data_IF_034033710705
#
_entry.id   IF_034033710705
#
_cell.length_a   1.000
_cell.length_b   1.000
_cell.length_c   1.000
_cell.angle_alpha   90.00
_cell.angle_beta   90.00
_cell.angle_gamma   90.00
#
_symmetry.space_group_name_H-M   'P 1'
#
loop_
_entity.id
_entity.type
_entity.pdbx_description
1 polymer ?
#
# COMPACT_ATOMS: atom_id res chain seq x y z
N UNK A 1 -26.52 -33.91 37.27
CA UNK A 1 -25.83 -33.78 36.28
C UNK A 1 -25.10 -32.32 36.14
N UNK A 2 -23.80 -32.26 36.39
CA UNK A 2 -23.24 -31.02 36.73
C UNK A 2 -22.34 -30.60 35.68
N UNK A 3 -23.21 -29.33 35.63
CA UNK A 3 -22.34 -28.02 34.23
C UNK A 3 -20.69 -28.21 34.66
N UNK A 4 -19.94 -28.53 34.00
CA UNK A 4 -18.71 -28.34 34.09
C UNK A 4 -18.75 -26.89 33.80
N UNK A 5 -17.96 -26.03 34.44
CA UNK A 5 -17.49 -24.67 34.50
C UNK A 5 -16.46 -24.07 33.29
N UNK A 6 -17.30 -23.26 32.53
CA UNK A 6 -16.63 -22.47 31.08
C UNK A 6 -14.67 -22.32 31.28
N UNK A 7 -14.25 -22.58 32.67
CA UNK A 7 -12.83 -22.60 32.22
C UNK A 7 -12.14 -23.29 31.36
N UNK A 8 -13.00 -24.04 31.22
CA UNK A 8 -12.09 -25.81 30.43
C UNK A 8 -11.93 -25.32 29.24
N UNK A 9 -13.12 -24.10 28.24
CA UNK A 9 -12.98 -23.93 27.27
C UNK A 9 -12.03 -23.25 26.64
N UNK A 10 -12.16 -22.52 27.78
CA UNK A 10 -10.70 -20.99 27.69
C UNK A 10 -9.74 -21.91 26.93
N UNK A 11 -9.07 -22.05 28.41
CA UNK A 11 -7.70 -23.19 28.11
C UNK A 11 -7.35 -23.89 27.05
N UNK A 12 -8.75 -24.66 26.26
CA UNK A 12 -8.77 -25.32 25.20
C UNK A 12 -8.53 -24.31 24.22
N UNK A 13 -9.48 -23.22 24.12
CA UNK A 13 -9.11 -22.16 22.92
C UNK A 13 -7.74 -21.65 22.95
N UNK A 14 -7.16 -21.20 23.71
CA UNK A 14 -5.51 -21.17 24.32
C UNK A 14 -4.45 -21.82 23.92
N UNK A 15 -4.68 -23.12 24.12
CA UNK A 15 -3.77 -24.43 23.73
C UNK A 15 -3.61 -24.25 22.11
N UNK A 16 -4.97 -24.44 21.46
CA UNK A 16 -5.20 -24.09 20.22
C UNK A 16 -4.46 -22.99 19.57
N UNK A 17 -4.91 -21.78 19.86
CA UNK A 17 -3.93 -21.09 19.24
C UNK A 17 -2.21 -20.46 19.48
N UNK A 18 -1.89 -21.16 20.86
CA UNK A 18 -0.41 -21.23 20.98
C UNK A 18 0.39 -22.11 19.61
N UNK A 19 -0.22 -23.34 19.80
CA UNK A 19 0.14 -24.28 18.69
C UNK A 19 0.16 -24.01 17.46
N UNK A 20 -0.81 -22.83 17.07
CA UNK A 20 -0.86 -22.38 15.72
C UNK A 20 0.25 -21.27 15.45
N UNK A 21 0.23 -20.46 16.51
CA UNK A 21 1.15 -19.66 16.43
C UNK A 21 3.02 -19.58 16.95
N UNK A 22 3.33 -21.28 17.37
CA UNK A 22 4.57 -21.87 17.66
C UNK A 22 4.53 -23.00 16.89
N UNK A 23 4.81 -22.49 15.90
CA UNK A 23 5.83 -24.21 14.72
C UNK A 23 6.58 -24.93 15.87
N UNK A 24 6.23 -26.27 16.23
CA UNK A 24 7.37 -26.85 17.22
C UNK A 24 8.68 -27.30 16.40
N UNK A 25 9.19 -26.19 16.71
CA UNK A 25 10.27 -26.24 16.15
C UNK A 25 11.41 -27.74 16.73
N UNK A 26 11.58 -28.56 16.72
CA UNK A 26 12.13 -29.53 17.31
C UNK A 26 13.69 -29.50 16.98
N UNK A 27 14.09 -28.85 18.36
CA UNK A 27 15.67 -29.13 18.82
C UNK A 27 16.90 -27.79 18.18
N UNK A 28 16.38 -26.69 17.95
CA UNK A 28 17.38 -25.42 17.71
C UNK A 28 17.03 -24.39 18.42
N UNK A 29 17.27 -24.44 19.96
CA UNK A 29 16.06 -22.98 20.38
C UNK A 29 16.90 -21.48 20.46
N UNK A 30 18.43 -21.89 19.70
CA UNK A 30 18.98 -20.47 19.90
C UNK A 30 18.75 -19.85 18.81
N UNK A 31 18.81 -20.67 17.39
CA UNK A 31 18.07 -19.96 15.73
C UNK A 31 16.58 -19.13 16.48
N UNK A 32 15.69 -19.59 16.56
CA UNK A 32 14.42 -19.13 16.81
C UNK A 32 14.56 -18.17 17.56
N UNK A 33 14.92 -17.69 18.87
CA UNK A 33 14.94 -16.99 19.78
C UNK A 33 15.87 -15.87 19.15
N UNK A 34 16.85 -15.54 17.88
CA UNK A 34 17.29 -14.33 17.21
C UNK A 34 16.04 -14.13 16.39
N UNK A 35 15.77 -15.19 15.40
CA UNK A 35 14.66 -14.93 14.28
C UNK A 35 13.71 -14.30 15.26
N UNK A 36 13.15 -14.32 16.54
CA UNK A 36 11.99 -13.63 16.66
C UNK A 36 12.18 -12.03 17.31
N UNK A 37 13.70 -11.99 18.10
CA UNK A 37 14.15 -10.60 18.09
C UNK A 37 14.30 -10.02 17.00
N UNK A 38 15.25 -10.18 15.86
CA UNK A 38 15.13 -10.18 14.70
C UNK A 38 13.54 -9.38 13.77
N UNK A 39 12.96 -10.21 14.57
CA UNK A 39 11.50 -10.21 13.50
C UNK A 39 10.89 -8.60 14.34
N UNK A 40 10.68 -9.12 16.04
CA UNK A 40 10.88 -7.26 16.76
C UNK A 40 11.47 -6.43 16.21
N UNK A 41 12.29 -6.38 15.93
CA UNK A 41 13.13 -4.91 15.54
C UNK A 41 12.28 -4.71 14.43
N UNK A 42 12.40 -5.60 13.27
CA UNK A 42 11.97 -5.35 12.16
C UNK A 42 10.85 -4.73 12.06
N UNK A 43 9.78 -5.24 12.84
CA UNK A 43 8.12 -5.05 12.86
C UNK A 43 8.09 -3.90 13.73
N UNK A 44 9.20 -3.80 14.35
CA UNK A 44 9.40 -1.87 15.36
C UNK A 44 9.47 -0.59 14.04
N UNK A 45 10.56 -1.56 13.32
CA UNK A 45 11.54 -0.51 12.24
C UNK A 45 10.05 -0.05 11.45
N UNK A 46 9.14 -1.15 10.45
CA UNK A 46 8.20 -1.03 10.18
C UNK A 46 6.63 -0.32 10.50
N UNK A 47 6.72 -0.87 12.31
CA UNK A 47 5.60 0.59 12.38
C UNK A 47 6.47 2.25 13.02
N UNK A 48 7.05 2.22 12.97
CA UNK A 48 7.94 3.04 12.66
C UNK A 48 8.26 4.46 11.88
N UNK A 49 8.68 3.59 10.77
CA UNK A 49 7.82 3.89 9.19
C UNK A 49 7.05 3.86 8.56
N UNK A 50 5.54 3.18 9.37
CA UNK A 50 4.08 3.50 9.62
C UNK A 50 3.38 4.60 9.77
N UNK A 51 4.12 4.86 11.13
CA UNK A 51 3.79 6.09 12.30
C UNK A 51 3.61 7.34 11.27
N UNK A 52 4.46 7.47 11.05
CA UNK A 52 4.91 8.73 9.75
C UNK A 52 3.45 8.94 8.97
N UNK A 53 3.31 7.61 8.18
CA UNK A 53 2.14 7.73 7.03
C UNK A 53 1.09 7.66 7.74
N UNK A 54 0.79 7.34 9.58
CA UNK A 54 -0.66 7.69 10.02
C UNK A 54 -0.88 8.67 10.48
N UNK A 55 0.07 9.84 10.38
CA UNK A 55 0.14 10.80 10.98
C UNK A 55 -0.32 11.28 9.70
N UNK A 56 -0.06 11.19 8.40
CA UNK A 56 -0.37 11.90 7.25
C UNK A 56 -1.77 11.37 6.77
N UNK A 57 -1.81 10.56 7.64
CA UNK A 57 -2.97 9.31 7.17
C UNK A 57 -4.37 10.26 7.81
N UNK A 58 -4.09 10.52 9.27
CA UNK A 58 -4.88 11.19 10.86
C UNK A 58 -5.23 12.61 10.14
N UNK A 59 -4.32 13.31 9.24
CA UNK A 59 -4.77 14.65 8.92
C UNK A 59 -5.11 14.76 7.54
N UNK A 60 -5.32 13.39 7.06
CA UNK A 60 -6.26 13.43 5.85
C UNK A 60 -7.90 13.11 5.96
N UNK A 61 -8.14 12.85 7.13
CA UNK A 61 -9.68 12.75 7.77
C UNK A 61 -10.21 14.04 8.29
N UNK A 62 -9.61 15.19 8.46
CA UNK A 62 -10.52 16.69 8.85
C UNK A 62 -10.61 16.94 7.38
N UNK A 63 -11.98 16.85 7.04
CA UNK A 63 -12.97 17.46 5.87
C UNK A 63 -13.49 18.26 6.35
N UNK A 64 -13.01 19.72 6.82
CA UNK A 64 -14.34 21.07 7.00
C UNK A 64 -13.71 21.38 8.12
N UNK A 65 -12.48 21.67 8.67
CA UNK A 65 -12.01 22.85 9.11
C UNK A 65 -11.86 23.94 8.08
N UNK A 66 -12.63 24.90 7.65
CA UNK A 66 -12.48 26.17 7.18
C UNK A 66 -11.59 26.86 8.37
N UNK A 67 -9.88 27.19 7.48
CA UNK A 67 -9.41 28.04 8.52
C UNK A 67 -9.88 29.36 8.32
N UNK A 68 -10.20 29.50 10.07
CA UNK A 68 -10.43 30.91 10.88
C UNK A 68 -9.23 31.17 11.31
N UNK A 69 -8.30 31.98 11.22
CA UNK A 69 -7.26 32.06 11.64
C UNK A 69 -7.07 32.59 13.12
N UNK A 70 -6.05 31.57 13.40
CA UNK A 70 -5.66 31.22 15.12
C UNK A 70 -5.43 32.83 15.83
N UNK A 71 -6.63 33.08 17.11
CA UNK A 71 -7.04 33.77 18.10
C UNK A 71 -7.16 33.18 19.23
N UNK A 72 -6.07 32.67 20.11
CA UNK A 72 -6.01 32.72 21.28
C UNK A 72 -4.99 33.24 21.70
N UNK A 73 -5.90 34.13 22.20
CA UNK A 73 -5.55 35.92 23.61
C UNK A 73 -7.35 36.03 24.02
N UNK A 74 -7.74 35.21 25.16
CA UNK A 74 -8.70 36.12 25.85
C UNK A 74 -8.06 36.55 27.05
N UNK A 75 -7.67 38.42 26.52
CA UNK A 75 -7.54 39.49 27.15
C UNK A 75 -8.04 40.25 27.71
N UNK A 76 -9.21 40.72 28.45
CA UNK A 76 -9.67 41.49 29.01
C UNK A 76 -9.47 43.13 28.26
N UNK A 77 -10.44 44.00 28.04
CA UNK A 77 -10.54 45.20 27.04
C UNK A 77 -9.74 45.94 27.46
N UNK A 78 -8.94 46.88 27.05
CA UNK A 78 -7.54 47.97 27.18
C UNK A 78 -8.76 49.48 27.22
N UNK A 79 -8.02 50.51 28.40
CA UNK A 79 -8.57 51.98 28.15
C UNK A 79 -7.71 52.53 26.87
N UNK A 80 -8.41 53.13 26.04
CA UNK A 80 -8.00 54.30 25.03
C UNK A 80 -6.71 55.17 26.12
N UNK A 81 -5.94 54.48 24.67
CA UNK A 81 -4.55 55.55 25.02
C UNK A 81 -4.74 56.70 24.07
N UNK A 82 -4.90 58.12 24.41
CA UNK A 82 -4.21 59.43 23.83
C UNK A 82 -2.74 59.37 24.12
N UNK A 83 -1.92 59.36 23.30
CA UNK A 83 -0.61 60.18 23.14
C UNK A 83 0.45 60.46 24.38
N UNK A 84 1.10 59.11 23.71
CA UNK A 84 2.49 59.47 24.93
C UNK A 84 4.03 60.03 23.65
N UNK A 85 4.48 61.22 23.80
CA UNK A 85 5.83 61.55 23.51
C UNK A 85 6.67 61.04 24.30
N UNK A 86 7.98 60.63 23.58
CA UNK A 86 9.03 60.46 24.45
C UNK A 86 9.25 60.56 25.41
N UNK A 87 10.22 59.95 26.26
CA UNK A 87 11.73 60.34 26.94
C UNK A 87 11.63 61.52 28.04
N UNK A 88 12.26 60.89 29.26
CA UNK A 88 13.19 61.55 30.46
C UNK A 88 12.19 61.69 31.63
N UNK A 89 13.07 60.72 32.49
CA UNK A 89 14.34 61.19 33.55
C UNK A 89 13.77 61.70 34.64
N UNK A 90 14.02 61.43 35.72
CA UNK A 90 14.05 61.92 37.43
C UNK A 90 13.17 61.73 37.96
N UNK A 91 12.88 61.38 39.21
CA UNK A 91 13.15 61.57 40.66
C UNK A 91 11.63 61.57 41.10
N UNK A 92 12.08 61.27 42.64
CA UNK A 92 11.43 61.87 43.67
C UNK A 92 9.76 62.37 44.00
N UNK A 93 9.13 61.78 44.57
CA UNK A 93 8.34 61.89 45.82
C UNK A 93 7.76 60.60 46.80
N UNK A 94 8.61 60.68 47.88
CA UNK A 94 8.16 60.16 49.22
C UNK A 94 6.89 60.41 49.75
N UNK A 95 5.44 60.12 48.94
CA UNK A 95 4.04 60.49 49.67
C UNK A 95 3.87 59.11 50.98
N UNK A 96 4.61 59.70 51.75
CA UNK A 96 4.36 58.75 53.28
C UNK A 96 3.04 59.31 53.93
N UNK A 97 1.89 58.52 53.74
CA UNK A 97 0.53 58.10 54.07
C UNK A 97 0.48 57.56 55.61
N UNK A 98 0.66 58.27 56.49
CA UNK A 98 0.85 57.38 58.01
C UNK A 98 -0.85 57.70 58.20
N UNK A 99 -1.49 56.33 57.39
CA UNK A 99 -2.70 55.93 57.94
C UNK A 99 -2.40 55.12 59.78
N UNK A 100 -3.21 55.98 60.88
CA UNK A 100 -2.73 55.75 62.07
C UNK A 100 -4.15 55.26 62.34
N UNK A 101 -4.70 53.98 61.63
CA UNK A 101 -5.92 53.40 62.22
C UNK A 101 -5.81 51.99 62.98
N UNK A 102 -5.64 52.56 64.39
CA UNK A 102 -5.87 51.72 64.97
C UNK A 102 -5.79 50.05 64.80
N UNK A 103 -4.54 49.57 65.41
CA UNK A 103 -4.32 48.13 65.70
C UNK A 103 -4.94 47.30 66.60
N UNK A 104 -5.82 47.78 67.47
CA UNK A 104 -6.84 47.17 68.17
C UNK A 104 -8.36 46.41 67.58
N UNK A 105 -8.74 47.19 66.60
CA UNK A 105 -9.78 46.92 65.66
C UNK A 105 -9.56 45.56 64.82
N UNK A 106 -8.21 45.84 64.56
CA UNK A 106 -7.98 44.61 63.13
C UNK A 106 -7.37 43.59 64.12
N UNK A 107 -7.02 43.68 65.11
CA UNK A 107 -7.45 42.30 65.78
C UNK A 107 -8.40 41.63 66.30
N UNK A 108 -9.64 42.32 66.90
CA UNK A 108 -10.72 41.64 66.62
C UNK A 108 -11.19 41.42 65.30
N UNK A 109 -11.00 41.69 64.23
CA UNK A 109 -11.95 41.10 63.47
C UNK A 109 -10.69 39.93 62.64
N UNK A 110 -9.54 39.71 62.88
CA UNK A 110 -8.85 38.33 62.67
C UNK A 110 -9.14 37.54 63.19
N UNK A 111 -9.28 37.69 64.88
CA UNK A 111 -9.81 36.79 65.98
C UNK A 111 -10.99 36.12 65.16
N UNK A 112 -12.17 37.00 64.87
CA UNK A 112 -13.58 36.54 64.49
C UNK A 112 -13.49 35.43 63.23
N UNK A 113 -12.40 36.07 62.18
CA UNK A 113 -12.34 35.61 61.11
C UNK A 113 -11.63 34.16 61.38
N UNK A 114 -10.61 33.42 62.34
CA UNK A 114 -10.00 32.92 62.90
C UNK A 114 -11.43 31.44 63.07
N UNK A 115 -12.13 32.44 64.06
CA UNK A 115 -13.04 31.73 64.98
C UNK A 115 -14.14 30.58 63.52
N UNK A 116 -14.47 32.01 62.66
CA UNK A 116 -15.57 31.33 61.42
C UNK A 116 -15.04 30.11 61.00
N UNK A 117 -13.30 30.65 60.29
CA UNK A 117 -12.67 29.68 59.63
C UNK A 117 -12.57 28.28 60.38
N UNK A 118 -12.72 28.19 62.01
CA UNK A 118 -12.16 27.00 62.57
C UNK A 118 -13.53 26.46 62.77
N UNK A 119 -14.50 27.25 62.90
CA UNK A 119 -16.34 26.33 63.01
C UNK A 119 -16.55 25.84 61.85
N UNK A 120 -16.16 26.47 60.32
CA UNK A 120 -16.04 26.20 59.07
C UNK A 120 -15.50 24.77 58.13
N UNK A 121 -13.91 24.70 59.41
CA UNK A 121 -13.30 23.50 59.26
C UNK A 121 -13.77 22.18 60.04
N UNK A 122 -15.06 22.38 60.92
CA UNK A 122 -16.03 21.42 61.13
C UNK A 122 -16.98 20.66 60.76
N UNK A 123 -17.45 21.65 59.37
CA UNK A 123 -18.23 21.30 58.23
C UNK A 123 -17.79 20.83 56.83
N UNK A 124 -17.19 19.59 56.54
CA UNK A 124 -17.25 19.38 55.03
C UNK A 124 -18.26 19.58 54.29
N UNK A 125 -18.37 20.58 53.53
CA UNK A 125 -19.51 21.09 52.54
C UNK A 125 -19.70 19.91 51.81
N UNK A 126 -20.54 18.91 51.49
CA UNK A 126 -20.89 18.35 50.79
C UNK A 126 -21.28 18.28 49.45
N UNK A 127 -20.84 19.52 48.62
CA UNK A 127 -19.97 19.57 47.72
C UNK A 127 -18.19 19.15 47.62
N UNK A 128 -17.69 19.09 48.40
CA UNK A 128 -16.14 19.15 47.98
C UNK A 128 -16.31 17.19 48.27
N UNK A 129 -16.91 16.68 49.07
CA UNK A 129 -16.89 15.09 49.42
C UNK A 129 -17.32 14.62 47.36
N UNK A 130 -18.87 15.15 47.34
CA UNK A 130 -19.01 14.60 46.16
C UNK A 130 -18.05 15.30 44.99
N UNK A 131 -17.51 15.95 45.18
CA UNK A 131 -16.11 16.43 43.75
C UNK A 131 -15.06 15.01 44.15
N UNK A 132 -15.12 14.93 44.98
CA UNK A 132 -13.46 13.82 45.50
C UNK A 132 -14.42 12.96 44.94
N UNK A 133 -15.45 12.26 45.58
CA UNK A 133 -15.84 11.24 44.70
C UNK A 133 -16.44 10.84 43.20
N UNK A 134 -16.58 11.69 42.64
CA UNK A 134 -16.87 12.30 40.82
C UNK A 134 -15.37 11.93 40.55
N UNK A 135 -14.22 12.49 41.31
CA UNK A 135 -13.13 12.33 40.62
C UNK A 135 -12.59 10.86 40.60
N UNK A 136 -12.76 10.55 41.89
CA UNK A 136 -12.44 8.74 42.23
C UNK A 136 -13.31 7.67 40.90
N UNK A 137 -14.57 8.20 41.01
CA UNK A 137 -15.16 7.18 40.01
C UNK A 137 -14.63 7.54 38.45
N UNK A 138 -14.13 8.92 38.05
CA UNK A 138 -14.07 9.07 36.97
C UNK A 138 -12.41 8.24 36.30
N UNK A 139 -11.69 8.59 37.48
CA UNK A 139 -10.18 7.36 37.45
C UNK A 139 -10.62 6.13 37.73
N UNK A 140 -11.81 5.98 37.98
CA UNK A 140 -11.63 4.44 37.97
C UNK A 140 -12.21 3.94 36.79
N UNK A 141 -13.24 4.64 35.88
CA UNK A 141 -14.10 4.72 34.75
C UNK A 141 -12.57 4.74 33.15
N UNK A 142 -11.80 5.65 33.84
CA UNK A 142 -10.65 5.63 33.05
C UNK A 142 -9.55 4.48 32.98
N UNK A 143 -9.46 3.82 34.07
CA UNK A 143 -8.85 2.77 34.51
C UNK A 143 -9.04 1.42 33.56
N UNK A 144 -10.37 1.37 33.48
CA UNK A 144 -11.63 0.49 32.59
C UNK A 144 -11.49 0.22 31.54
N UNK A 145 -11.21 1.75 31.09
CA UNK A 145 -11.48 1.33 29.24
C UNK A 145 -10.38 1.35 28.71
N UNK A 146 -8.95 1.11 29.62
CA UNK A 146 -7.54 0.68 29.32
C UNK A 146 -7.82 -0.76 28.41
N UNK A 147 -7.93 -1.27 28.99
CA UNK A 147 -7.75 -2.77 28.72
C UNK A 147 -8.77 -3.03 27.41
N UNK A 148 -9.88 -1.99 27.08
CA UNK A 148 -10.82 -2.32 25.82
C UNK A 148 -10.14 -2.28 25.03
N UNK A 149 -9.12 -0.37 25.05
CA UNK A 149 -8.91 0.05 23.98
C UNK A 149 -7.54 -1.31 23.65
N UNK A 150 -6.56 -1.65 24.76
CA UNK A 150 -5.88 -2.76 24.39
C UNK A 150 -5.89 -3.95 23.77
N UNK A 151 -7.57 -4.53 23.43
CA UNK A 151 -7.87 -6.04 22.94
C UNK A 151 -8.51 -4.83 21.46
N UNK A 152 -9.23 -3.69 21.76
CA UNK A 152 -9.06 -3.22 20.49
C UNK A 152 -8.05 -3.28 19.50
N UNK A 153 -6.76 -2.78 19.75
CA UNK A 153 -5.62 -2.97 19.17
C UNK A 153 -4.79 -4.01 18.79
N UNK A 154 -5.11 -5.50 20.12
CA UNK A 154 -4.67 -6.63 19.22
C UNK A 154 -5.56 -7.17 18.21
N UNK A 155 -6.66 -6.99 18.92
CA UNK A 155 -7.80 -7.52 17.58
C UNK A 155 -7.05 -7.20 16.36
N UNK A 156 -7.27 -5.64 15.84
CA UNK A 156 -6.70 -5.16 14.91
C UNK A 156 -5.27 -5.44 14.64
N UNK A 157 -4.50 -5.71 15.04
CA UNK A 157 -3.50 -6.17 15.06
C UNK A 157 -3.51 -7.51 14.41
N UNK A 158 -4.34 -8.21 14.57
CA UNK A 158 -4.80 -9.75 14.27
C UNK A 158 -4.93 -10.00 12.89
N UNK A 159 -6.33 -9.47 12.97
CA UNK A 159 -6.70 -9.00 11.51
C UNK A 159 -6.05 -8.69 10.27
N UNK A 160 -4.67 -7.91 10.69
CA UNK A 160 -4.49 -7.45 10.08
C UNK A 160 -2.62 -8.11 9.37
N UNK A 161 -2.74 -8.75 10.86
CA UNK A 161 -1.59 -9.67 10.19
C UNK A 161 -2.25 -11.01 9.70
N UNK A 162 -3.25 -11.54 9.76
CA UNK A 162 -4.13 -12.61 8.87
C UNK A 162 -4.42 -12.16 8.01
N UNK A 163 -4.48 -11.01 7.42
CA UNK A 163 -5.39 -10.09 5.94
C UNK A 163 -3.74 -10.12 5.33
N UNK A 164 -2.75 -9.38 5.54
CA UNK A 164 -2.00 -8.54 4.71
C UNK A 164 -0.86 -10.18 4.22
N UNK A 165 -0.89 -11.37 5.44
CA UNK A 165 0.10 -12.02 5.20
C UNK A 165 1.65 -11.83 4.72
N UNK A 166 2.05 -10.75 5.53
CA UNK A 166 3.48 -10.11 4.91
C UNK A 166 4.59 -10.94 4.41
N UNK A 167 4.43 -12.30 4.98
CA UNK A 167 4.92 -13.77 4.68
C UNK A 167 5.49 -13.77 2.89
N UNK A 168 4.19 -14.13 2.84
CA UNK A 168 3.90 -14.70 1.69
C UNK A 168 4.22 -13.25 0.32
N UNK A 169 3.68 -12.17 0.67
CA UNK A 169 3.90 -11.12 0.02
C UNK A 169 5.88 -10.60 -0.26
N UNK A 170 6.12 -10.77 0.38
CA UNK A 170 7.68 -10.32 0.42
C UNK A 170 8.08 -11.39 -0.40
N UNK A 171 8.07 -13.06 -0.05
CA UNK A 171 8.62 -14.19 -1.16
C UNK A 171 8.39 -13.65 -2.35
N UNK A 172 7.11 -13.58 -2.66
CA UNK A 172 6.53 -13.37 -4.08
C UNK A 172 6.71 -12.25 -4.60
N UNK A 173 6.94 -11.14 -3.70
CA UNK A 173 7.67 -9.65 -4.90
C UNK A 173 9.22 -9.97 -4.87
N UNK A 174 10.27 -10.78 -4.02
CA UNK A 174 11.14 -10.98 -4.01
C UNK A 174 11.51 -11.90 -5.21
N UNK A 175 10.43 -12.85 -5.35
CA UNK A 175 10.77 -13.74 -6.69
C UNK A 175 10.41 -13.17 -7.91
N UNK A 176 9.72 -12.30 -7.78
CA UNK A 176 9.37 -11.32 -9.27
C UNK A 176 10.68 -10.31 -9.30
N UNK A 177 11.41 -9.97 -8.76
CA UNK A 177 11.91 -8.97 -8.04
C UNK A 177 13.39 -9.87 -8.84
N UNK A 178 13.86 -10.98 -8.20
CA UNK A 178 15.07 -12.18 -8.59
C UNK A 178 14.86 -12.09 -10.32
N UNK A 179 13.48 -12.70 -10.44
CA UNK A 179 13.72 -12.87 -11.85
C UNK A 179 13.70 -11.88 -13.04
N UNK A 180 12.96 -11.04 -12.66
CA UNK A 180 12.97 -10.11 -13.46
C UNK A 180 14.80 -9.34 -13.55
N UNK A 181 15.06 -9.12 -12.57
CA UNK A 181 16.92 -8.55 -12.51
C UNK A 181 17.36 -9.49 -13.05
N UNK A 182 17.55 -11.03 -12.65
CA UNK A 182 18.40 -11.80 -12.92
C UNK A 182 18.32 -12.48 -14.13
N UNK A 183 17.07 -13.00 -14.77
CA UNK A 183 16.82 -13.92 -15.89
C UNK A 183 16.28 -13.04 -17.45
N UNK A 184 15.94 -11.56 -16.67
CA UNK A 184 15.67 -10.51 -18.37
C UNK A 184 16.65 -10.48 -19.13
N UNK A 185 17.65 -11.13 -19.31
CA UNK A 185 18.70 -11.08 -20.38
C UNK A 185 18.60 -10.68 -21.67
N UNK A 186 19.37 -10.13 -22.35
CA UNK A 186 19.53 -9.32 -23.64
C UNK A 186 20.59 -9.32 -24.36
N UNK A 187 21.27 -9.72 -24.13
CA UNK A 187 22.46 -9.87 -24.51
C UNK A 187 23.07 -11.46 -24.38
N UNK A 188 23.55 -12.60 -25.03
CA UNK A 188 24.10 -14.05 -25.10
C UNK A 188 25.09 -14.25 -25.60
N UNK A 189 26.15 -14.62 -24.53
CA UNK A 189 26.97 -15.52 -25.70
C UNK A 189 26.76 -17.31 -25.04
N UNK A 190 26.35 -17.91 -26.39
CA UNK A 190 25.86 -19.30 -25.95
C UNK A 190 24.68 -19.15 -25.27
N UNK A 191 24.77 -19.77 -23.81
CA UNK A 191 23.76 -20.23 -23.14
C UNK A 191 23.76 -19.34 -22.00
N UNK A 192 24.60 -18.40 -21.90
CA UNK A 192 25.18 -17.42 -20.93
C UNK A 192 24.37 -15.90 -21.19
N UNK A 193 24.12 -15.23 -19.89
CA UNK A 193 22.70 -14.07 -20.10
C UNK A 193 24.00 -13.38 -19.33
N UNK A 194 24.64 -12.13 -20.18
CA UNK A 194 25.43 -10.82 -19.83
C UNK A 194 25.36 -9.56 -19.21
N UNK A 195 24.04 -9.61 -19.60
CA UNK A 195 23.51 -7.99 -19.46
C UNK A 195 21.63 -8.20 -19.16
N UNK A 196 21.80 -7.37 -18.15
CA UNK A 196 20.72 -7.63 -17.14
C UNK A 196 19.86 -6.14 -17.51
N UNK A 197 18.71 -5.92 -16.72
CA UNK A 197 17.82 -4.36 -16.46
C UNK A 197 18.98 -3.57 -15.94
N UNK A 198 20.18 -3.87 -14.96
CA UNK A 198 20.65 -2.43 -14.75
C UNK A 198 22.03 -2.19 -15.69
N UNK A 199 21.91 -2.98 -16.88
CA UNK A 199 23.67 -2.77 -17.92
C UNK A 199 22.42 -2.15 -19.37
N UNK A 200 21.27 -1.64 -18.62
CA UNK A 200 20.69 -0.63 -19.91
C UNK A 200 21.43 0.87 -19.78
N UNK A 201 22.25 1.04 -20.68
CA UNK A 201 22.40 2.42 -20.83
C UNK A 201 22.17 2.93 -22.19
N UNK A 202 21.50 2.79 -22.90
CA UNK A 202 21.11 3.84 -23.90
C UNK A 202 19.37 3.02 -24.53
N UNK A 203 18.69 4.11 -25.45
CA UNK A 203 17.15 3.65 -25.75
C UNK A 203 16.94 2.49 -26.38
N UNK A 204 18.22 1.86 -27.48
CA UNK A 204 17.88 0.67 -28.32
C UNK A 204 18.45 -0.34 -27.20
N UNK A 205 19.46 -0.46 -26.17
CA UNK A 205 19.23 -1.27 -25.21
C UNK A 205 18.35 -1.63 -24.50
N UNK A 206 17.13 -0.24 -24.12
CA UNK A 206 15.84 -0.89 -23.23
C UNK A 206 14.87 -1.76 -24.06
N UNK A 207 15.22 -0.95 -25.65
CA UNK A 207 14.14 -1.70 -26.30
C UNK A 207 14.67 -3.52 -26.52
N UNK A 208 16.01 -3.57 -26.74
CA UNK A 208 16.37 -4.77 -26.32
C UNK A 208 16.14 -5.89 -25.34
N UNK A 209 16.32 -5.16 -24.68
CA UNK A 209 16.01 -5.62 -23.32
C UNK A 209 14.61 -6.36 -23.15
N UNK A 210 13.67 -5.38 -23.33
CA UNK A 210 11.96 -5.42 -23.44
C UNK A 210 11.66 -6.60 -24.34
N UNK A 211 11.96 -6.55 -25.05
CA UNK A 211 11.91 -7.52 -26.06
C UNK A 211 12.30 -9.02 -26.43
N UNK A 212 13.96 -9.40 -25.68
CA UNK A 212 14.65 -10.36 -25.64
C UNK A 212 14.66 -11.32 -23.98
N UNK A 213 14.83 -10.05 -23.62
CA UNK A 213 14.74 -10.60 -21.78
C UNK A 213 13.30 -10.35 -21.25
N UNK A 214 12.49 -9.15 -21.46
CA UNK A 214 11.67 -8.96 -20.58
C UNK A 214 10.17 -9.94 -21.34
N UNK A 215 9.97 -10.06 -22.22
CA UNK A 215 8.74 -10.22 -22.92
C UNK A 215 8.89 -12.12 -23.00
N UNK A 216 10.27 -12.54 -23.32
CA UNK A 216 9.83 -13.81 -23.53
C UNK A 216 9.34 -14.78 -22.18
N UNK A 217 9.77 -13.27 -21.07
CA UNK A 217 9.61 -14.21 -19.42
C UNK A 217 7.75 -14.15 -18.89
N UNK A 218 7.58 -13.26 -20.09
CA UNK A 218 5.95 -12.96 -19.92
C UNK A 218 5.13 -13.92 -21.04
N UNK A 219 5.66 -14.03 -22.03
CA UNK A 219 5.01 -14.99 -23.37
C UNK A 219 4.98 -16.41 -22.99
N UNK A 220 5.28 -16.56 -21.78
CA UNK A 220 5.81 -18.64 -21.70
C UNK A 220 5.55 -19.52 -22.81
N UNK A 221 6.52 -19.56 -23.42
CA UNK A 221 7.42 -20.50 -23.89
C UNK A 221 7.86 -21.26 -22.86
N UNK A 222 6.76 -21.86 -22.29
CA UNK A 222 7.68 -22.81 -20.98
C UNK A 222 8.48 -23.92 -21.75
N UNK A 223 10.01 -23.94 -21.69
CA UNK A 223 10.90 -24.43 -21.58
C UNK A 223 11.52 -25.20 -20.46
N UNK A 224 11.05 -26.66 -20.54
CA UNK A 224 12.27 -27.48 -19.47
C UNK A 224 13.72 -27.32 -19.57
N UNK A 225 14.14 -26.48 -18.51
CA UNK A 225 15.61 -26.22 -18.09
C UNK A 225 16.72 -27.51 -17.74
N UNK A 226 16.15 -29.01 -18.25
CA UNK A 226 16.91 -30.18 -18.52
C UNK A 226 16.59 -31.12 -19.78
N UNK A 227 17.20 -30.92 -20.24
CA UNK A 227 17.10 -31.74 -21.89
C UNK A 227 16.98 -33.11 -21.83
N UNK A 228 15.56 -33.53 -21.00
CA UNK A 228 14.26 -34.57 -21.39
C UNK A 228 13.54 -33.96 -22.41
N UNK A 229 13.85 -33.16 -23.04
CA UNK A 229 13.30 -32.92 -24.80
C UNK A 229 13.52 -32.87 -25.39
N UNK A 230 15.00 -33.80 -25.67
CA UNK A 230 15.85 -33.99 -26.96
C UNK A 230 15.92 -35.41 -27.54
N UNK A 231 15.24 -36.37 -27.10
CA UNK A 231 14.65 -37.77 -27.52
C UNK A 231 12.89 -37.28 -27.64
N UNK A 232 12.40 -36.33 -27.37
CA UNK A 232 10.49 -36.26 -27.45
C UNK A 232 10.55 -35.25 -28.86
N UNK A 233 11.21 -34.07 -28.83
CA UNK A 233 11.69 -33.27 -29.78
C UNK A 233 12.15 -34.06 -30.78
N UNK A 234 13.06 -34.94 -31.43
CA UNK A 234 13.56 -35.48 -32.21
C UNK A 234 12.71 -36.01 -33.48
N UNK A 235 11.39 -35.99 -32.40
CA UNK A 235 10.44 -37.03 -32.87
C UNK A 235 8.85 -36.33 -33.54
N UNK A 236 8.86 -35.00 -33.12
CA UNK A 236 7.59 -34.79 -33.69
C UNK A 236 7.53 -32.84 -33.47
N UNK A 237 7.50 -32.69 -34.88
CA UNK A 237 7.38 -31.05 -34.81
C UNK A 237 5.77 -30.46 -33.92
N UNK A 238 6.37 -30.18 -32.51
CA UNK A 238 4.82 -29.82 -31.68
C UNK A 238 4.56 -28.36 -32.11
N UNK A 239 3.66 -28.03 -33.01
CA UNK A 239 3.12 -26.65 -33.05
C UNK A 239 2.73 -25.92 -31.64
N UNK A 240 2.24 -25.15 -31.24
CA UNK A 240 2.06 -24.84 -29.49
C UNK A 240 0.79 -24.40 -29.82
N UNK A 241 -0.27 -24.70 -30.97
CA UNK A 241 -1.25 -25.18 -30.68
C UNK A 241 -1.91 -26.17 -30.22
N UNK A 242 -1.39 -27.38 -30.99
CA UNK A 242 -1.82 -28.90 -30.01
C UNK A 242 -1.34 -29.27 -29.13
N UNK A 243 -0.68 -28.63 -28.13
CA UNK A 243 -0.67 -28.65 -26.94
C UNK A 243 -1.89 -29.15 -25.96
N UNK A 244 -1.70 -30.16 -25.17
CA UNK A 244 -3.13 -30.62 -24.68
C UNK A 244 -3.27 -29.55 -23.45
N UNK A 245 -4.25 -28.70 -23.40
CA UNK A 245 -4.41 -28.20 -22.60
C UNK A 245 -4.62 -28.65 -20.83
N UNK A 246 -4.51 -29.88 -20.96
CA UNK A 246 -4.06 -30.83 -19.86
C UNK A 246 -3.02 -31.54 -20.15
N UNK A 247 -1.33 -31.99 -20.39
CA UNK A 247 -0.85 -32.73 -20.32
C UNK A 247 -0.67 -33.39 -19.46
N UNK A 248 -0.96 -34.57 -19.14
CA UNK A 248 -0.75 -35.65 -18.01
C UNK A 248 0.41 -36.64 -18.12
N UNK A 249 1.91 -35.92 -16.73
CA UNK A 249 2.92 -35.49 -16.58
C UNK A 249 3.26 -37.03 -16.02
N UNK A 250 4.02 -38.15 -16.14
CA UNK A 250 3.98 -39.29 -15.28
C UNK A 250 4.93 -39.37 -14.17
N UNK A 251 5.59 -37.63 -13.94
CA UNK A 251 6.10 -37.99 -13.01
C UNK A 251 6.00 -35.99 -12.10
N UNK A 252 5.95 -35.90 -10.68
CA UNK A 252 5.52 -34.84 -10.06
C UNK A 252 6.55 -33.75 -10.34
N UNK A 253 6.73 -32.71 -9.83
CA UNK A 253 8.16 -31.96 -9.78
C UNK A 253 8.33 -32.11 -8.42
N UNK A 254 8.08 -32.55 -6.77
CA UNK A 254 8.50 -32.85 -6.00
C UNK A 254 8.28 -34.85 -5.73
N UNK A 255 9.25 -35.42 -5.59
CA UNK A 255 9.02 -36.82 -5.35
C UNK A 255 8.14 -37.33 -4.31
N UNK A 256 7.42 -36.58 -3.88
CA UNK A 256 6.67 -36.57 -2.13
C UNK A 256 4.69 -36.34 -2.65
N UNK A 257 4.51 -35.21 -3.75
CA UNK A 257 3.33 -35.13 -4.08
C UNK A 257 2.18 -36.10 -4.56
N UNK A 258 1.25 -36.48 -4.39
CA UNK A 258 0.50 -37.11 -4.96
C UNK A 258 -0.32 -36.88 -5.65
N UNK A 259 -0.08 -37.20 -7.25
CA UNK A 259 -0.02 -37.17 -8.13
C UNK A 259 -1.31 -36.81 -8.97
N UNK A 260 -2.70 -36.49 -8.09
CA UNK A 260 -3.71 -36.30 -8.93
C UNK A 260 -4.03 -34.70 -9.22
N UNK A 261 -3.01 -33.96 -9.05
CA UNK A 261 -3.47 -32.34 -8.87
C UNK A 261 -2.06 -31.53 -10.15
N UNK A 262 -1.14 -32.24 -10.25
CA UNK A 262 -0.19 -31.33 -10.60
C UNK A 262 -0.93 -30.73 -11.71
N UNK A 263 -1.57 -29.44 -11.79
CA UNK A 263 -1.84 -28.35 -12.76
C UNK A 263 -0.73 -27.82 -13.74
N UNK A 264 -0.87 -27.94 -14.85
CA UNK A 264 0.38 -27.64 -16.42
C UNK A 264 0.22 -25.91 -16.03
N UNK A 265 1.45 -25.17 -16.14
CA UNK A 265 1.40 -24.19 -16.36
C UNK A 265 0.48 -23.39 -17.46
N UNK A 266 -0.72 -22.54 -17.52
CA UNK A 266 -1.83 -22.19 -18.33
C UNK A 266 -1.22 -21.29 -18.92
N UNK A 267 -1.53 -20.36 -20.30
CA UNK A 267 -0.78 -19.87 -20.89
C UNK A 267 -1.17 -18.24 -19.94
N UNK A 268 -0.18 -17.68 -19.81
CA UNK A 268 -0.18 -16.22 -19.48
C UNK A 268 0.11 -16.38 -17.75
N UNK A 269 0.59 -17.80 -17.46
CA UNK A 269 1.41 -18.11 -15.81
C UNK A 269 2.63 -17.50 -15.59
N UNK A 270 2.69 -16.36 -14.54
CA UNK A 270 4.30 -16.18 -14.11
C UNK A 270 4.49 -16.77 -13.12
N UNK A 271 6.16 -17.80 -13.46
CA UNK A 271 6.57 -18.07 -12.83
C UNK A 271 5.59 -19.30 -12.09
N UNK A 272 5.05 -19.67 -12.85
CA UNK A 272 4.16 -20.98 -12.45
C UNK A 272 2.86 -20.83 -11.46
N UNK A 273 2.96 -20.24 -10.73
CA UNK A 273 1.92 -19.52 -9.28
C UNK A 273 1.09 -18.01 -9.76
N UNK A 274 2.09 -17.22 -10.78
CA UNK A 274 0.91 -16.05 -10.33
C UNK A 274 0.70 -16.15 -11.88
N UNK A 275 -0.54 -15.28 -12.29
CA UNK A 275 -1.10 -14.93 -13.31
C UNK A 275 -1.61 -13.64 -13.88
N UNK A 276 -0.64 -13.38 -15.13
CA UNK A 276 -1.36 -12.09 -15.99
C UNK A 276 -2.61 -11.95 -15.70
N UNK A 277 -2.97 -10.93 -15.17
CA UNK A 277 -4.23 -10.65 -15.21
C UNK A 277 -4.21 -9.06 -16.27
N UNK A 278 -5.33 -10.14 -17.47
CA UNK A 278 -5.17 -9.07 -18.78
C UNK A 278 -3.85 -8.86 -19.57
N UNK A 279 -2.90 -8.23 -18.98
CA UNK A 279 -1.65 -7.81 -19.71
C UNK A 279 -0.74 -6.56 -19.38
N UNK A 280 0.64 -6.30 -19.95
CA UNK A 280 1.22 -5.02 -19.81
C UNK A 280 1.02 -4.40 -20.08
N UNK A 281 0.75 -2.71 -20.09
CA UNK A 281 0.65 -1.48 -20.13
C UNK A 281 1.99 -0.59 -20.01
N UNK A 282 2.46 -0.21 -21.12
CA UNK A 282 3.56 0.75 -21.36
C UNK A 282 3.02 2.10 -21.62
N UNK A 283 3.76 3.07 -20.79
CA UNK A 283 3.19 4.06 -21.09
C UNK A 283 4.41 4.89 -21.54
N UNK A 284 4.34 6.17 -22.26
CA UNK A 284 5.40 6.92 -22.33
C UNK A 284 5.04 8.53 -22.32
N UNK A 285 5.74 9.20 -21.23
CA UNK A 285 6.03 10.58 -21.73
C UNK A 285 6.95 11.02 -23.04
N UNK A 286 6.18 12.32 -23.53
CA UNK A 286 7.61 12.69 -24.24
C UNK A 286 7.86 14.30 -23.61
N UNK A 287 8.56 14.47 -23.84
CA UNK A 287 9.03 16.02 -23.66
C UNK A 287 8.22 17.23 -24.95
N UNK A 288 7.57 18.00 -24.87
CA UNK A 288 7.38 18.88 -25.86
C UNK A 288 8.46 19.76 -26.54
N UNK A 289 9.11 18.59 -27.81
CA UNK A 289 9.71 19.67 -28.68
C UNK A 289 9.06 21.11 -29.04
N UNK A 290 10.37 22.06 -28.64
CA UNK A 290 10.03 23.42 -29.55
C UNK A 290 11.36 24.09 -29.48
N UNK A 291 10.89 24.81 -30.82
CA UNK A 291 12.16 25.54 -31.26
C UNK A 291 12.08 26.99 -30.65
N UNK A 292 11.40 27.24 -29.99
CA UNK A 292 11.26 28.41 -28.87
C UNK A 292 11.93 28.32 -27.69
N UNK A 293 11.91 27.40 -26.98
CA UNK A 293 12.74 26.60 -26.27
C UNK A 293 13.95 26.03 -26.29
N UNK A 294 14.76 26.00 -27.34
CA UNK A 294 16.05 26.57 -27.78
C UNK A 294 16.89 27.81 -27.36
N UNK A 295 17.81 27.78 -26.18
CA UNK A 295 18.55 28.85 -26.19
C UNK A 295 19.68 28.94 -27.25
N UNK A 296 19.29 28.88 -28.45
CA UNK A 296 20.25 29.39 -29.67
C UNK A 296 21.20 31.07 -29.29
N UNK A 297 22.50 30.84 -29.50
CA UNK A 297 23.69 31.89 -29.27
C UNK A 297 23.24 32.87 -30.16
N UNK A 298 22.69 34.16 -30.12
CA UNK A 298 22.56 34.95 -31.01
C UNK A 298 23.75 35.33 -32.26
N UNK A 299 25.21 34.97 -31.99
CA UNK A 299 25.81 35.20 -33.12
C UNK A 299 25.75 34.13 -34.37
N UNK A 300 24.56 33.55 -34.56
CA UNK A 300 24.32 32.79 -35.30
C UNK A 300 22.85 32.65 -35.88
N UNK A 301 22.31 32.83 -36.93
CA UNK A 301 20.98 33.07 -37.46
C UNK A 301 20.26 31.31 -37.17
N UNK A 302 18.76 31.59 -37.10
CA UNK A 302 18.18 31.04 -36.56
C UNK A 302 18.01 29.71 -37.27
N UNK A 303 17.69 29.79 -38.32
CA UNK A 303 17.26 29.15 -39.69
C UNK A 303 18.54 28.02 -40.07
N UNK A 304 20.23 28.34 -39.96
CA UNK A 304 20.87 27.63 -39.76
C UNK A 304 21.19 26.49 -38.62
N UNK A 305 20.81 26.93 -37.81
CA UNK A 305 20.81 26.31 -36.58
C UNK A 305 19.66 25.16 -36.60
N UNK A 306 18.33 25.49 -36.88
CA UNK A 306 17.33 24.52 -36.85
C UNK A 306 17.54 23.49 -38.08
N UNK A 307 18.49 23.86 -39.06
CA UNK A 307 18.75 22.95 -40.35
C UNK A 307 20.02 21.97 -39.72
N UNK A 308 20.81 22.33 -38.87
CA UNK A 308 21.95 21.82 -38.41
C UNK A 308 21.51 20.89 -37.34
N UNK A 309 20.49 21.29 -36.79
CA UNK A 309 19.72 20.57 -35.02
C UNK A 309 19.24 19.03 -35.74
N UNK A 310 19.01 19.73 -36.82
CA UNK A 310 17.24 19.15 -37.62
C UNK A 310 16.25 18.35 -36.85
N UNK A 311 16.51 18.93 -35.23
CA UNK A 311 15.65 18.18 -34.55
C UNK A 311 15.25 19.40 -33.16
N UNK A 312 13.57 19.72 -32.96
CA UNK A 312 13.67 20.83 -32.05
C UNK A 312 14.28 20.38 -30.65
N UNK A 313 14.79 21.48 -29.77
CA UNK A 313 15.17 21.67 -28.71
C UNK A 313 14.10 20.87 -27.85
N UNK A 314 14.09 19.83 -27.08
CA UNK A 314 13.74 19.21 -25.81
C UNK A 314 13.93 20.36 -24.29
N UNK A 315 13.32 20.81 -24.50
CA UNK A 315 12.99 21.49 -22.69
C UNK A 315 13.47 20.39 -21.56
N UNK A 316 14.54 20.90 -20.96
CA UNK A 316 14.86 20.41 -19.99
C UNK A 316 13.64 20.51 -18.83
N UNK A 317 12.66 19.58 -18.82
CA UNK A 317 11.72 19.87 -17.99
C UNK A 317 12.43 20.19 -16.39
N UNK A 318 12.78 19.85 -15.65
CA UNK A 318 13.54 19.62 -14.10
C UNK A 318 13.47 18.28 -14.16
N UNK A 319 11.84 17.86 -14.05
CA UNK A 319 11.51 16.62 -14.05
C UNK A 319 12.30 15.51 -15.03
N UNK A 320 12.76 16.15 -16.03
CA UNK A 320 13.70 14.78 -17.26
C UNK A 320 15.13 14.92 -16.81
N UNK A 321 15.21 15.93 -16.40
CA UNK A 321 17.09 16.18 -16.34
C UNK A 321 17.47 15.47 -15.56
N UNK A 322 16.79 14.63 -13.93
CA UNK A 322 17.43 13.77 -13.35
C UNK A 322 16.77 12.51 -13.72
N UNK A 323 18.02 11.20 -13.21
CA UNK A 323 17.43 9.93 -12.99
C UNK A 323 15.86 9.83 -12.58
N UNK A 324 14.86 9.46 -13.31
CA UNK A 324 13.29 9.44 -12.40
C UNK A 324 13.64 8.40 -11.77
N UNK A 325 13.39 9.46 -10.54
CA UNK A 325 13.19 8.54 -8.73
C UNK A 325 11.79 7.70 -9.33
N UNK A 326 11.43 6.48 -9.17
CA UNK A 326 10.68 5.54 -8.62
C UNK A 326 9.21 6.01 -8.54
N UNK A 327 9.02 6.95 -7.41
CA UNK A 327 7.66 7.71 -7.16
C UNK A 327 7.54 8.00 -8.48
N UNK A 328 7.75 9.05 -9.28
CA UNK A 328 7.63 9.67 -10.70
C UNK A 328 7.35 8.84 -11.31
N UNK A 329 7.68 7.56 -11.58
CA UNK A 329 7.49 6.31 -12.59
C UNK A 329 6.03 5.89 -12.04
N UNK A 330 5.67 6.38 -11.29
CA UNK A 330 4.15 6.27 -10.90
C UNK A 330 2.56 7.15 -11.04
N UNK A 331 3.61 8.04 -11.51
CA UNK A 331 2.41 8.94 -12.00
C UNK A 331 2.80 10.35 -13.14
N UNK A 332 2.21 9.37 -14.20
CA UNK A 332 2.22 9.71 -15.70
C UNK A 332 0.94 11.55 -15.34
N UNK A 333 1.46 12.48 -16.04
CA UNK A 333 0.81 13.60 -15.93
C UNK A 333 -0.05 13.53 -17.43
N UNK A 334 0.75 13.14 -18.36
CA UNK A 334 0.26 13.38 -19.92
C UNK A 334 0.98 12.14 -20.81
N UNK A 335 0.70 11.07 -20.67
CA UNK A 335 1.56 9.77 -21.56
C UNK A 335 0.89 10.46 -22.85
N UNK A 336 1.69 10.44 -23.54
CA UNK A 336 1.57 10.98 -24.97
C UNK A 336 0.95 9.59 -26.18
N UNK A 337 1.77 8.35 -25.29
CA UNK A 337 1.47 7.39 -25.88
C UNK A 337 1.22 6.05 -24.91
N UNK A 338 0.33 5.59 -24.71
CA UNK A 338 -0.19 4.47 -24.24
C UNK A 338 -0.70 3.06 -24.91
N UNK A 339 0.35 1.69 -24.25
CA UNK A 339 0.27 1.07 -25.56
C UNK A 339 -0.42 -0.29 -24.65
N UNK A 340 -1.35 -1.41 -25.13
CA UNK A 340 -1.75 -2.36 -24.04
C UNK A 340 -1.08 -3.09 -24.75
N UNK A 341 -0.21 -4.08 -24.11
CA UNK A 341 0.09 -5.55 -24.36
C UNK A 341 -1.08 -6.72 -23.79
N UNK A 342 -1.63 -7.45 -24.01
CA UNK A 342 -2.70 -7.90 -24.00
C UNK A 342 -2.07 -9.07 -24.07
N UNK A 343 -2.40 -10.50 -23.25
CA UNK A 343 -1.78 -11.56 -23.34
C UNK A 343 -1.97 -12.39 -24.65
N UNK A 344 -1.03 -11.72 -25.45
CA UNK A 344 -0.91 -12.34 -27.09
C UNK A 344 0.01 -13.65 -27.11
N UNK A 345 0.28 -13.56 -28.61
CA UNK A 345 1.70 -14.91 -28.82
C UNK A 345 2.82 -13.70 -28.61
N UNK A 346 3.81 -14.80 -28.40
CA UNK A 346 5.02 -14.07 -28.02
C UNK A 346 5.72 -12.74 -29.10
N UNK A 347 5.44 -13.23 -30.28
CA UNK A 347 5.72 -12.95 -31.80
C UNK A 347 4.87 -11.51 -32.34
N UNK A 348 3.10 -11.56 -31.41
CA UNK A 348 2.25 -10.55 -31.52
C UNK A 348 3.08 -9.53 -30.42
N UNK A 349 3.68 -9.73 -29.06
CA UNK A 349 4.25 -8.44 -28.19
C UNK A 349 5.19 -8.12 -28.72
N UNK A 350 6.19 -8.80 -29.38
CA UNK A 350 7.81 -8.68 -29.71
C UNK A 350 7.32 -7.78 -31.28
N UNK A 351 5.88 -7.72 -32.17
CA UNK A 351 5.73 -6.59 -33.13
C UNK A 351 5.20 -5.49 -32.92
N UNK A 352 4.39 -5.73 -31.64
CA UNK A 352 3.65 -4.60 -30.93
C UNK A 352 4.66 -3.53 -29.85
N UNK A 353 6.49 -4.54 -29.58
CA UNK A 353 6.86 -3.53 -28.81
C UNK A 353 8.00 -2.89 -30.18
N UNK A 354 8.43 -3.64 -31.41
CA UNK A 354 8.90 -2.90 -32.56
C UNK A 354 8.41 -1.41 -32.71
N UNK A 355 7.00 -1.70 -32.98
CA UNK A 355 5.81 -0.37 -33.26
C UNK A 355 6.05 0.52 -32.70
N UNK A 356 6.39 0.01 -31.28
CA UNK A 356 6.81 1.48 -29.91
C UNK A 356 8.18 1.98 -30.36
N UNK A 357 8.87 1.00 -30.57
CA UNK A 357 10.57 1.50 -30.49
C UNK A 357 10.60 2.23 -32.31
N UNK A 358 10.18 1.68 -33.08
CA UNK A 358 10.35 2.94 -34.28
C UNK A 358 9.38 4.29 -33.72
N UNK A 359 8.95 4.33 -33.47
CA UNK A 359 8.08 5.44 -32.94
C UNK A 359 6.90 5.57 -33.86
N UNK A 360 6.68 4.69 -34.49
CA UNK A 360 5.69 5.26 -35.93
C UNK A 360 4.33 5.13 -34.99
N UNK A 361 4.03 6.26 -34.69
CA UNK A 361 2.65 6.69 -34.39
C UNK A 361 1.60 6.20 -35.40
N UNK A 362 1.23 4.89 -35.44
CA UNK A 362 0.23 4.67 -36.74
C UNK A 362 -0.96 6.28 -36.45
N UNK A 363 -0.74 6.53 -37.49
CA UNK A 363 -1.62 8.15 -37.76
C UNK A 363 -2.49 7.55 -37.86
N UNK A 364 -3.59 7.25 -36.73
CA UNK A 364 -4.69 7.05 -36.09
C UNK A 364 -5.38 8.27 -36.45
N UNK A 365 -5.73 8.67 -37.49
CA UNK A 365 -6.61 9.52 -37.96
C UNK A 365 -8.14 9.97 -36.88
N UNK A 366 -8.45 10.78 -36.42
CA UNK A 366 -9.48 10.26 -35.48
C UNK A 366 -10.85 9.74 -35.08
N UNK A 367 -10.43 8.83 -36.45
CA UNK A 367 -11.65 7.86 -36.61
C UNK A 367 -11.42 6.53 -36.48
N UNK A 368 -10.40 5.93 -36.13
CA UNK A 368 -9.92 4.76 -35.85
C UNK A 368 -9.92 4.28 -33.96
N UNK A 369 -9.99 5.05 -33.04
CA UNK A 369 -9.91 4.80 -31.72
C UNK A 369 -11.52 4.38 -31.83
N UNK A 370 -12.12 4.10 -32.28
CA UNK A 370 -13.54 3.34 -32.23
C UNK A 370 -13.63 1.68 -31.94
N UNK A 371 -13.19 1.22 -32.33
CA UNK A 371 -13.47 -0.03 -32.63
C UNK A 371 -12.48 -0.41 -31.06
N UNK A 372 -11.51 0.01 -30.33
CA UNK A 372 -11.49 -0.50 -29.05
C UNK A 372 -11.70 -0.06 -28.02
N UNK A 373 -12.85 1.36 -28.12
CA UNK A 373 -13.78 1.50 -27.28
C UNK A 373 -15.35 0.85 -27.65
N UNK A 374 -15.20 0.55 -28.44
CA UNK A 374 -16.98 -0.34 -28.68
C UNK A 374 -16.43 -1.75 -28.27
N UNK A 375 -15.34 -2.37 -28.27
CA UNK A 375 -15.37 -3.64 -27.43
C UNK A 375 -15.24 -3.51 -26.34
N UNK A 376 -14.41 -2.39 -25.45
CA UNK A 376 -14.37 -2.04 -23.90
C UNK A 376 -15.92 -2.20 -23.75
N UNK A 377 -16.40 -1.00 -24.20
CA UNK A 377 -17.99 -1.11 -24.03
C UNK A 377 -18.86 -2.12 -24.34
N UNK A 378 -18.58 -3.01 -24.75
CA UNK A 378 -19.52 -4.58 -25.05
C UNK A 378 -18.57 -5.07 -23.94
N UNK A 379 -17.46 -5.36 -23.61
CA UNK A 379 -17.08 -6.09 -21.93
C UNK A 379 -17.55 -5.78 -21.35
N UNK A 380 -17.63 -4.92 -20.96
CA UNK A 380 -18.89 -3.60 -19.89
C UNK A 380 -19.91 -4.21 -20.07
N UNK A 381 -20.44 -4.30 -20.59
CA UNK A 381 -22.04 -4.54 -20.94
C UNK A 381 -22.03 -6.02 -20.70
N UNK A 382 -20.92 -6.89 -21.12
CA UNK A 382 -21.02 -7.83 -20.96
C UNK A 382 -21.09 -8.68 -19.28
N UNK A 383 -19.64 -8.05 -18.91
CA UNK A 383 -19.70 -7.87 -17.38
C UNK A 383 -21.25 -7.34 -16.58
N UNK A 384 -21.67 -6.26 -16.36
CA UNK A 384 -22.68 -5.98 -16.32
C UNK A 384 -24.19 -7.09 -16.62
N UNK A 385 -24.48 -7.81 -17.35
CA UNK A 385 -25.08 -8.71 -17.75
C UNK A 385 -24.91 -9.99 -17.14
N UNK A 386 -23.68 -10.37 -16.62
CA UNK A 386 -22.93 -11.49 -15.83
C UNK A 386 -23.52 -11.09 -14.45
N UNK A 387 -23.53 -9.50 -13.93
CA UNK A 387 -23.71 -9.36 -12.85
C UNK A 387 -25.22 -9.09 -12.35
N UNK A 388 -26.14 -8.44 -13.43
CA UNK A 388 -27.48 -8.99 -13.00
C UNK A 388 -28.47 -10.20 -13.46
N UNK A 389 -27.69 -11.12 -13.76
CA UNK A 389 -28.39 -12.72 -13.17
C UNK A 389 -27.80 -13.23 -12.42
N UNK A 390 -26.75 -12.83 -11.44
CA UNK A 390 -26.56 -13.56 -9.95
C UNK A 390 -27.30 -13.00 -9.09
N UNK A 391 -28.35 -11.86 -9.44
CA UNK A 391 -29.22 -10.85 -8.16
C UNK A 391 -30.90 -11.48 -8.32
N UNK A 392 -30.87 -11.89 -9.76
CA UNK A 392 -32.71 -12.80 -9.84
C UNK A 392 -32.64 -14.21 -9.75
N UNK A 393 -31.92 -14.78 -8.79
CA UNK A 393 -31.96 -16.01 -8.50
C UNK A 393 -31.71 -16.46 -6.52
N UNK A 394 -32.62 -15.17 -5.98
CA UNK A 394 -32.42 -15.46 -4.66
C UNK A 394 -34.26 -14.96 -4.45
N UNK A 395 -35.29 -15.67 -5.04
CA UNK A 395 -36.85 -15.04 -4.96
C UNK A 395 -37.54 -16.39 -5.30
N UNK A 396 -37.49 -17.71 -4.40
CA UNK A 396 -38.73 -18.71 -4.57
C UNK A 396 -37.74 -20.10 -3.83
N UNK A 397 -38.23 -20.22 -2.71
CA UNK A 397 -38.10 -21.53 -2.17
C UNK A 397 -39.23 -21.33 -0.85
N UNK A 398 -40.44 -21.62 -1.34
CA UNK A 398 -41.41 -21.62 -0.11
C UNK A 398 -41.06 -23.42 -0.26
N UNK A 399 -40.73 -24.11 0.99
CA UNK A 399 -41.45 -25.36 1.44
C UNK A 399 -42.05 -26.50 0.66
N UNK A 400 -41.19 -27.89 0.53
CA UNK A 400 -42.10 -28.53 0.88
C UNK A 400 -41.57 -29.77 0.91
N UNK A 401 -41.15 -30.17 2.43
CA UNK A 401 -40.60 -31.12 2.69
C UNK A 401 -41.61 -32.26 2.58
N UNK A 402 -40.95 -32.93 1.24
CA UNK A 402 -41.71 -34.10 1.43
C UNK A 402 -40.70 -35.46 1.94
N UNK A 403 -40.52 -35.91 2.84
CA UNK A 403 -40.16 -37.15 3.78
C UNK A 403 -40.55 -38.82 2.58
N UNK A 404 -39.67 -38.60 1.69
CA UNK A 404 -39.56 -40.52 1.52
C UNK A 404 -38.31 -40.70 1.57
N UNK A 405 -38.88 -42.25 1.89
CA UNK A 405 -37.48 -43.33 2.84
C UNK A 405 -37.53 -44.20 2.06
N UNK A 406 -36.26 -44.08 1.17
CA UNK A 406 -35.93 -45.47 0.78
C UNK A 406 -34.50 -45.38 1.02
N UNK A 407 -33.98 -46.86 1.40
CA UNK A 407 -32.82 -47.18 1.52
C UNK A 407 -32.65 -47.62 -0.16
N UNK A 408 -31.35 -47.91 -0.20
CA UNK A 408 -30.51 -48.80 -1.44
C UNK A 408 -29.62 -49.20 -1.42
N UNK A 409 -28.87 -49.97 0.11
CA UNK A 409 -27.63 -50.36 -0.31
C UNK A 409 -27.77 -51.71 -1.59
N UNK A 410 -26.51 -51.56 -2.06
CA UNK A 410 -26.03 -52.72 -2.51
C UNK A 410 -24.18 -52.10 -3.55
N UNK A 411 -23.06 -53.33 -3.50
CA UNK A 411 -22.30 -52.53 -3.35
C UNK A 411 -20.64 -52.80 -4.98
N UNK A 412 -19.66 -52.49 -4.51
CA UNK A 412 -18.73 -52.89 -4.93
C UNK A 412 -18.38 -51.75 -6.29
#
# INVERSE_FOLDING_TARGET
>A
MGAEPPASRWRQLMDRVRRSLLPESNGKTDEALEVAELASSTALHLFRQRSILQEEWIASFQPGRASLPTLLALGCPPPRGAGHPAAKSEDICSGRVKVRTTVAKKHRLNAKLKKQADEDQTHVHLGHYLAYVRTELDQEASCLEMPWTMILLLSFAVVMFMHLRPDQVLVVENAWKTDIEENANFAWSEHFGHKTVYDVDSIPDFWAWLRLGMLPLLGNTWLWSEGRLDAAYAATPFSTPDLPTVLDLSYGIFADEPWGNASLPVRGDFLHFNRIVAGVRLQQERAIGSWEACHVPTSMPEDLWKRWLGKPCMLATPSYFLRPEVHWAHSFHSPQRVEWMLSGSLQELQQMTLDMEDGAVPEVGPADVRPAKAELRRLEAHLCRLRGSMTTRRGSSSAQWRTTRTMGFFPR
#
